data_IF_861050011718
#
_entry.id   IF_861050011718
#
_cell.length_a   1.000
_cell.length_b   1.000
_cell.length_c   1.000
_cell.angle_alpha   90.00
_cell.angle_beta   90.00
_cell.angle_gamma   90.00
#
_symmetry.space_group_name_H-M   'P 1'
#
loop_
_entity.id
_entity.type
_entity.pdbx_description
1 polymer ?
#
# COMPACT_ATOMS: atom_id res chain seq x y z
N UNK A 1 -22.00 1.32 38.50
CA UNK A 1 -21.10 1.51 36.87
C UNK A 1 -21.96 1.87 35.75
N UNK A 2 -22.35 2.17 34.66
CA UNK A 2 -22.47 1.61 33.92
C UNK A 2 -21.90 1.67 32.38
N UNK A 3 -21.74 0.74 31.87
CA UNK A 3 -20.44 0.53 31.10
C UNK A 3 -21.50 1.11 30.04
N UNK A 4 -20.91 2.27 29.75
CA UNK A 4 -20.86 3.13 28.26
C UNK A 4 -20.65 2.09 27.13
N UNK A 5 -21.64 1.17 26.17
CA UNK A 5 -21.56 0.91 25.10
C UNK A 5 -20.86 1.62 24.09
N UNK A 6 -19.83 1.16 23.34
CA UNK A 6 -18.62 1.97 22.45
C UNK A 6 -20.39 2.34 21.31
N UNK A 7 -20.54 3.34 21.09
CA UNK A 7 -21.42 3.55 19.79
C UNK A 7 -20.68 3.02 18.82
N UNK A 8 -21.13 1.84 18.20
CA UNK A 8 -20.88 1.43 16.96
C UNK A 8 -21.17 2.42 15.73
N UNK A 9 -20.28 3.10 14.97
CA UNK A 9 -20.56 3.77 14.35
C UNK A 9 -20.61 3.02 13.19
N UNK A 10 -21.88 2.91 12.37
CA UNK A 10 -21.87 2.31 10.98
C UNK A 10 -21.69 3.12 9.69
N UNK A 11 -21.18 2.69 8.99
CA UNK A 11 -20.49 3.12 7.44
C UNK A 11 -21.41 2.67 6.75
N UNK A 12 -21.85 3.55 5.62
CA UNK A 12 -23.11 2.67 4.52
C UNK A 12 -22.32 2.83 3.13
N UNK A 13 -21.24 2.44 2.48
CA UNK A 13 -20.56 3.33 1.34
C UNK A 13 -21.14 2.78 0.17
N UNK A 14 -21.36 3.13 -1.18
CA UNK A 14 -22.26 2.91 -1.90
C UNK A 14 -21.44 1.63 -3.09
N UNK A 15 -22.02 0.51 -3.17
CA UNK A 15 -21.64 -0.28 -4.35
C UNK A 15 -22.48 -0.34 -5.66
N UNK A 16 -21.51 -0.36 -7.08
CA UNK A 16 -22.18 -0.16 -8.19
C UNK A 16 -22.60 -1.23 -8.44
N UNK A 17 -24.23 -1.43 -9.06
CA UNK A 17 -24.47 -2.65 -9.45
C UNK A 17 -24.83 -2.26 -10.77
N UNK A 18 -24.90 -3.27 -11.79
CA UNK A 18 -26.13 -3.68 -12.99
C UNK A 18 -27.49 -3.94 -12.31
N UNK A 19 -28.48 -3.38 -12.64
CA UNK A 19 -29.39 -3.27 -12.25
C UNK A 19 -29.89 -3.98 -14.40
N UNK A 20 -30.59 -5.34 -13.74
CA UNK A 20 -31.31 -6.26 -14.45
C UNK A 20 -32.76 -5.71 -15.06
N UNK A 21 -33.15 -5.27 -15.94
CA UNK A 21 -34.89 -4.90 -16.45
C UNK A 21 -34.47 -4.25 -17.42
N UNK A 22 -35.82 -3.87 -17.74
CA UNK A 22 -35.80 -2.67 -18.84
C UNK A 22 -35.62 -1.72 -18.86
N UNK A 23 -34.99 -1.26 -17.52
CA UNK A 23 -34.44 0.06 -17.36
C UNK A 23 -32.68 -0.50 -17.46
N UNK A 24 -32.01 -1.53 -18.08
CA UNK A 24 -30.74 -1.32 -17.85
C UNK A 24 -29.84 -0.11 -17.78
N UNK A 25 -29.55 -0.46 -16.81
CA UNK A 25 -27.84 1.22 -15.73
C UNK A 25 -27.66 0.56 -14.78
N UNK A 26 -26.65 1.28 -14.47
CA UNK A 26 -26.22 1.21 -13.15
C UNK A 26 -26.56 1.95 -11.58
N UNK A 27 -26.91 1.03 -10.82
CA UNK A 27 -27.34 1.13 -9.68
C UNK A 27 -26.50 1.10 -8.75
N UNK A 28 -27.09 1.86 -7.08
CA UNK A 28 -26.08 2.12 -6.42
C UNK A 28 -26.52 1.24 -5.40
N UNK A 29 -26.23 0.31 -4.81
CA UNK A 29 -26.74 -0.16 -2.94
C UNK A 29 -25.75 0.56 -1.81
N UNK A 30 -26.15 0.68 -0.66
CA UNK A 30 -25.69 0.72 0.75
C UNK A 30 -25.41 -0.53 1.27
N UNK A 31 -23.67 -0.36 1.20
CA UNK A 31 -23.15 -1.76 2.23
C UNK A 31 -22.80 -1.27 3.13
N UNK A 32 -23.32 -2.02 4.57
CA UNK A 32 -23.13 -2.09 6.13
C UNK A 32 -21.56 -2.20 6.58
N UNK A 33 -20.91 -1.20 6.73
CA UNK A 33 -19.56 -1.81 7.32
C UNK A 33 -19.49 -0.91 8.68
N UNK A 34 -19.49 -2.30 9.60
CA UNK A 34 -19.25 -1.56 10.84
C UNK A 34 -18.18 -1.47 11.48
N UNK A 35 -17.82 -0.34 12.39
CA UNK A 35 -16.31 -0.07 13.38
C UNK A 35 -15.83 -1.08 13.99
N UNK A 36 -16.94 -2.42 14.02
CA UNK A 36 -16.39 -3.68 14.72
C UNK A 36 -14.85 -4.40 13.10
N UNK A 37 -15.60 -4.25 12.32
CA UNK A 37 -14.69 -4.46 11.07
C UNK A 37 -13.35 -3.78 10.84
N UNK A 38 -13.56 -2.61 10.81
CA UNK A 38 -12.54 -1.58 10.72
C UNK A 38 -11.25 -1.75 11.73
N UNK A 39 -11.72 -1.90 13.17
CA UNK A 39 -10.63 -2.76 14.53
C UNK A 39 -10.47 -4.02 14.02
N UNK A 40 -11.46 -4.84 13.43
CA UNK A 40 -11.00 -6.20 13.13
C UNK A 40 -9.75 -6.13 11.94
N UNK A 41 -9.89 -5.59 11.20
CA UNK A 41 -9.12 -5.21 9.48
C UNK A 41 -7.77 -4.64 9.96
N UNK A 42 -7.50 -3.41 11.05
CA UNK A 42 -6.66 -2.70 11.95
C UNK A 42 -5.35 -3.98 12.07
N UNK A 43 -6.32 -4.60 13.22
CA UNK A 43 -5.51 -5.66 13.93
C UNK A 43 -4.48 -6.92 12.36
N UNK A 44 -5.08 -6.54 11.39
CA UNK A 44 -4.90 -7.63 10.21
C UNK A 44 -4.03 -6.84 9.30
N UNK A 45 -4.24 -5.83 9.17
CA UNK A 45 -3.90 -4.57 8.22
C UNK A 45 -1.85 -4.28 8.34
N UNK A 46 -1.70 -4.62 9.61
CA UNK A 46 0.28 -4.63 9.78
C UNK A 46 0.47 -3.11 10.17
N UNK A 47 1.78 -3.14 9.98
CA UNK A 47 2.19 -1.66 10.36
C UNK A 47 2.68 -0.79 8.96
N UNK A 48 2.39 0.52 9.26
CA UNK A 48 2.42 1.37 7.67
C UNK A 48 4.43 1.46 7.55
N UNK A 49 4.76 1.83 8.50
CA UNK A 49 6.21 2.34 8.51
C UNK A 49 7.19 1.04 8.38
N UNK A 50 6.70 -0.23 8.42
CA UNK A 50 7.50 -1.61 8.35
C UNK A 50 6.73 -2.24 6.67
N UNK A 51 5.70 -1.57 6.22
CA UNK A 51 5.33 -2.10 5.16
C UNK A 51 4.65 -1.25 4.21
N UNK A 52 4.64 -0.20 3.52
CA UNK A 52 3.74 0.62 3.26
C UNK A 52 3.20 0.29 1.92
N UNK A 53 3.55 -1.01 0.80
CA UNK A 53 2.92 -1.36 -0.10
C UNK A 53 1.85 -2.32 0.46
N UNK A 54 2.10 -3.33 1.19
CA UNK A 54 1.49 -4.39 1.73
C UNK A 54 0.14 -3.75 2.55
N UNK A 55 0.72 -2.85 3.18
CA UNK A 55 -0.59 -1.92 3.96
C UNK A 55 -1.19 -1.20 2.50
N UNK A 56 -0.72 -0.27 1.58
CA UNK A 56 -1.34 -0.22 0.72
C UNK A 56 -2.45 -1.09 -0.21
N UNK A 57 -1.67 -2.45 -0.34
CA UNK A 57 -2.93 -3.17 -0.91
C UNK A 57 -4.23 -3.96 -0.02
N UNK A 58 -3.70 -3.96 1.06
CA UNK A 58 -4.92 -4.27 1.68
C UNK A 58 -5.91 -3.49 2.22
N UNK A 59 -5.51 -2.30 2.21
CA UNK A 59 -6.48 -1.02 2.72
C UNK A 59 -7.61 -1.03 1.14
N UNK A 60 -6.79 -1.15 -0.19
CA UNK A 60 -7.42 -0.93 -0.91
C UNK A 60 -8.39 -2.41 -1.37
N UNK A 61 -8.02 -3.41 -0.90
CA UNK A 61 -8.82 -4.62 -0.86
C UNK A 61 -10.01 -4.32 0.25
N UNK A 62 -9.76 -3.79 1.17
CA UNK A 62 -10.40 -4.01 2.52
C UNK A 62 -11.61 -2.82 2.13
N UNK A 63 -11.54 -1.49 1.05
CA UNK A 63 -12.32 -0.68 0.74
C UNK A 63 -13.09 -1.22 -0.74
N UNK A 64 -12.19 -1.83 -1.68
CA UNK A 64 -12.70 -2.42 -2.48
C UNK A 64 -13.43 -1.10 -3.36
N UNK A 65 -14.38 -2.35 -4.49
CA UNK A 65 -14.79 -1.40 -5.51
C UNK A 65 -16.57 -0.21 -5.27
N UNK A 66 -16.22 -0.18 -3.63
CA UNK A 66 -17.01 1.02 -3.23
C UNK A 66 -16.87 2.42 -3.08
N UNK A 67 -17.66 3.23 -2.98
CA UNK A 67 -18.01 4.36 -3.26
C UNK A 67 -17.85 5.20 -1.62
N UNK A 68 -16.91 5.71 -1.00
CA UNK A 68 -16.96 5.76 0.10
C UNK A 68 -17.50 7.68 0.44
N UNK A 69 -17.92 8.64 1.05
CA UNK A 69 -18.42 9.91 1.76
C UNK A 69 -17.14 10.29 2.24
N UNK A 70 -16.91 11.31 1.83
CA UNK A 70 -15.59 11.93 2.63
C UNK A 70 -15.37 11.75 4.25
N UNK A 71 -16.55 12.05 4.92
CA UNK A 71 -16.50 11.42 6.50
C UNK A 71 -16.31 9.92 6.50
N UNK A 72 -16.84 8.73 5.76
CA UNK A 72 -16.36 7.66 5.96
C UNK A 72 -15.07 7.33 5.69
N UNK A 73 -14.65 8.15 4.47
CA UNK A 73 -12.70 8.15 4.55
C UNK A 73 -11.90 8.55 5.59
N UNK A 74 -12.84 9.62 6.17
CA UNK A 74 -11.72 10.27 7.44
C UNK A 74 -12.13 9.59 9.00
N UNK A 75 -13.25 8.77 8.88
CA UNK A 75 -13.67 7.78 10.10
C UNK A 75 -12.60 6.39 9.78
N UNK A 76 -12.83 5.83 8.68
CA UNK A 76 -11.72 4.94 8.52
C UNK A 76 -10.57 5.27 8.65
N UNK A 77 -9.78 5.94 8.17
CA UNK A 77 -8.50 6.47 8.38
C UNK A 77 -8.30 6.75 9.91
N UNK A 78 -9.49 7.62 10.74
CA UNK A 78 -8.93 7.93 11.74
C UNK A 78 -9.00 6.54 12.88
N UNK A 79 -9.83 5.74 12.73
CA UNK A 79 -8.98 4.01 13.19
C UNK A 79 -7.88 3.43 12.72
N UNK A 80 -7.64 3.23 11.57
CA UNK A 80 -6.42 3.04 11.14
C UNK A 80 -4.86 3.21 11.22
N UNK A 81 -4.91 4.82 11.41
CA UNK A 81 -3.55 5.64 11.29
C UNK A 81 -3.16 6.57 12.54
N UNK A 82 -2.43 6.97 13.05
CA UNK A 82 -2.14 7.39 13.61
C UNK A 82 -2.14 9.06 13.08
N UNK A 83 -2.11 9.78 13.93
CA UNK A 83 -2.05 11.47 13.72
C UNK A 83 -0.78 11.81 12.60
N UNK A 84 0.47 11.34 13.06
CA UNK A 84 1.45 11.28 12.45
C UNK A 84 1.43 10.58 11.17
N UNK A 85 0.68 9.56 10.95
CA UNK A 85 1.05 8.51 9.48
C UNK A 85 -0.09 8.84 8.97
N UNK A 86 -1.17 9.22 9.20
CA UNK A 86 -2.56 10.30 8.84
C UNK A 86 -2.10 11.62 7.68
N UNK A 87 -0.91 12.30 8.47
CA UNK A 87 -0.36 13.54 8.11
C UNK A 87 1.30 13.10 6.68
N UNK A 88 1.82 12.10 7.17
CA UNK A 88 2.44 11.09 6.44
C UNK A 88 1.66 10.61 4.71
N UNK A 89 0.62 10.15 5.16
CA UNK A 89 -0.54 10.01 3.96
C UNK A 89 -0.47 10.54 3.09
N UNK A 90 -1.43 11.84 3.33
CA UNK A 90 -2.07 12.96 3.01
C UNK A 90 -1.09 14.16 1.88
N UNK A 91 0.16 14.16 3.01
CA UNK A 91 1.47 14.62 2.21
C UNK A 91 1.88 13.75 0.84
N UNK A 92 2.42 13.11 1.24
CA UNK A 92 3.03 11.70 0.16
C UNK A 92 1.66 11.57 -1.21
N UNK A 93 0.21 11.18 -0.61
CA UNK A 93 -0.37 11.21 -1.71
C UNK A 93 -0.88 13.15 -2.26
N UNK A 94 -0.82 13.97 -2.15
CA UNK A 94 -1.50 15.25 -2.54
C UNK A 94 0.03 15.58 -3.29
N UNK A 95 1.09 15.77 -3.10
CA UNK A 95 2.63 15.72 -3.72
C UNK A 95 2.14 14.99 -4.68
N UNK A 96 1.81 13.42 -5.25
CA UNK A 96 1.84 12.68 -6.28
C UNK A 96 0.39 13.13 -7.10
N UNK A 97 -0.45 13.29 -6.60
CA UNK A 97 -1.87 13.65 -7.26
C UNK A 97 -1.34 15.17 -7.88
N UNK A 98 -0.61 16.25 -7.61
CA UNK A 98 -0.55 17.43 -7.97
C UNK A 98 0.84 16.95 -9.28
N UNK A 99 1.73 16.26 -8.91
CA UNK A 99 2.52 15.67 -9.92
C UNK A 99 2.17 15.29 -11.15
N UNK A 100 1.19 14.61 -10.89
CA UNK A 100 0.00 13.81 -12.04
C UNK A 100 -0.34 14.98 -12.97
N UNK A 101 -1.28 15.45 -11.85
CA UNK A 101 -2.60 16.70 -12.19
C UNK A 101 -1.91 18.10 -12.79
N UNK A 102 -0.39 18.28 -12.99
CA UNK A 102 -0.01 19.75 -13.44
C UNK A 102 -1.10 20.45 -13.95
N UNK A 103 -2.26 19.94 -14.56
CA UNK A 103 -2.86 21.50 -15.06
C UNK A 103 -4.40 21.32 -14.98
N UNK A 104 -4.38 20.40 -13.58
CA UNK A 104 -5.84 20.63 -13.42
C UNK A 104 -5.72 20.33 -11.66
N UNK A 105 -7.47 20.56 -11.36
CA UNK A 105 -7.13 20.33 -9.89
C UNK A 105 -6.20 19.88 -8.96
N UNK A 106 -5.79 21.19 -8.19
CA UNK A 106 -5.12 20.81 -6.85
C UNK A 106 -5.25 19.46 -5.96
N UNK A 107 -4.55 18.66 -5.45
CA UNK A 107 -5.06 17.99 -4.38
C UNK A 107 -5.54 18.61 -3.07
N UNK A 108 -5.39 19.73 -2.73
CA UNK A 108 -6.16 20.42 -1.68
C UNK A 108 -7.64 20.36 -2.09
N UNK A 109 -7.87 20.30 -2.91
CA UNK A 109 -9.56 20.31 -3.73
C UNK A 109 -10.56 19.01 -3.16
N UNK A 110 -9.06 18.07 -4.03
CA UNK A 110 -9.80 16.79 -3.83
C UNK A 110 -9.58 16.27 -2.61
N UNK A 111 -8.68 16.96 -1.90
CA UNK A 111 -8.54 16.23 -0.31
C UNK A 111 -8.87 17.03 0.86
N UNK A 112 -9.70 17.93 1.16
CA UNK A 112 -9.81 18.86 1.87
C UNK A 112 -9.85 18.56 3.09
N UNK A 113 -9.53 19.39 4.05
CA UNK A 113 -9.42 19.51 5.44
C UNK A 113 -10.53 19.01 6.36
N UNK A 114 -11.44 19.90 5.90
CA UNK A 114 -13.04 19.88 6.24
C UNK A 114 -14.07 19.02 5.13
N UNK A 115 -15.48 18.96 5.80
CA UNK A 115 -16.31 17.88 4.86
C UNK A 115 -16.63 19.06 3.77
N UNK A 116 -16.23 18.69 2.53
CA UNK A 116 -16.85 19.37 1.31
C UNK A 116 -18.22 19.43 0.90
N UNK A 117 -18.97 18.55 1.36
CA UNK A 117 -20.52 18.32 1.36
C UNK A 117 -20.90 17.51 0.48
N UNK A 118 -19.72 16.63 -0.09
CA UNK A 118 -19.71 16.32 -1.19
C UNK A 118 -21.09 15.20 -1.45
N UNK A 119 -22.40 15.45 -2.15
CA UNK A 119 -23.62 14.43 -2.29
C UNK A 119 -22.77 13.10 -2.95
N UNK A 120 -23.14 12.29 -2.46
CA UNK A 120 -22.86 10.72 -3.33
C UNK A 120 -23.96 10.16 -4.75
N UNK A 121 -25.05 11.10 -4.49
CA UNK A 121 -26.14 11.08 -5.91
C UNK A 121 -25.63 12.10 -6.72
N UNK A 122 -24.72 13.09 -6.62
CA UNK A 122 -24.22 13.50 -7.92
C UNK A 122 -23.20 12.71 -8.44
N UNK A 123 -23.10 13.00 -10.12
CA UNK A 123 -21.99 12.30 -10.33
C UNK A 123 -20.35 12.40 -10.29
N UNK A 124 -20.52 14.03 -10.72
CA UNK A 124 -19.45 14.89 -10.56
C UNK A 124 -18.75 14.82 -9.15
N UNK A 125 -19.78 14.47 -8.03
CA UNK A 125 -19.02 14.37 -6.31
C UNK A 125 -18.47 12.86 -6.20
N UNK A 126 -19.23 11.80 -6.83
CA UNK A 126 -18.57 10.66 -6.59
C UNK A 126 -16.91 10.78 -7.60
N UNK A 127 -17.06 11.41 -8.65
CA UNK A 127 -15.71 11.20 -8.65
C UNK A 127 -15.00 12.03 -8.00
N UNK A 128 -15.67 13.13 -7.44
CA UNK A 128 -14.11 13.89 -6.26
C UNK A 128 -14.02 12.32 -4.85
N UNK A 129 -15.23 11.73 -4.63
CA UNK A 129 -14.91 10.56 -4.17
C UNK A 129 -14.02 9.67 -4.35
N UNK A 130 -13.87 9.43 -5.57
CA UNK A 130 -12.90 8.29 -6.19
C UNK A 130 -11.51 9.02 -6.63
N UNK A 131 -11.19 10.60 -6.53
CA UNK A 131 -10.45 10.70 -6.80
C UNK A 131 -9.88 10.76 -5.23
N UNK A 132 -10.47 10.96 -4.19
CA UNK A 132 -10.45 10.98 -2.45
C UNK A 132 -9.33 9.63 -2.23
N UNK A 133 -10.12 8.69 -2.52
CA UNK A 133 -9.75 7.19 -2.31
C UNK A 133 -8.40 7.16 -3.10
N UNK A 134 -8.08 7.56 -4.19
CA UNK A 134 -6.93 7.07 -5.00
C UNK A 134 -5.66 7.90 -4.34
N UNK A 135 -5.70 9.12 -4.20
CA UNK A 135 -4.83 10.11 -2.99
C UNK A 135 -4.79 9.47 -2.03
N UNK A 136 -5.71 8.56 -1.44
CA UNK A 136 -5.32 7.92 0.00
C UNK A 136 -4.76 6.88 0.07
N UNK A 137 -4.68 5.78 -1.22
CA UNK A 137 -3.92 4.68 -1.55
C UNK A 137 -2.87 5.09 -1.72
N UNK A 138 -2.62 5.72 -2.91
CA UNK A 138 -1.47 6.34 -3.37
C UNK A 138 -0.62 6.48 -2.13
N UNK A 139 -0.71 7.43 -1.35
CA UNK A 139 -0.41 8.14 0.51
C UNK A 139 0.35 7.31 0.86
N UNK A 140 -0.46 6.16 0.90
CA UNK A 140 -0.22 4.97 1.83
C UNK A 140 0.89 4.39 1.36
N UNK A 141 1.05 4.34 -0.07
CA UNK A 141 2.00 3.92 -0.66
C UNK A 141 3.25 4.53 -0.72
N UNK A 142 3.42 5.42 -0.41
CA UNK A 142 4.44 6.54 -0.69
C UNK A 142 4.84 7.48 0.28
N UNK A 143 3.70 7.30 1.87
CA UNK A 143 4.42 7.46 3.12
C UNK A 143 5.54 7.57 3.38
N UNK A 144 6.17 6.08 3.36
CA UNK A 144 6.99 5.89 3.66
C UNK A 144 8.31 5.96 2.69
N UNK A 145 9.94 6.71 3.26
CA UNK A 145 10.86 6.97 2.03
C UNK A 145 11.33 5.56 2.21
N UNK A 146 11.26 5.07 0.62
CA UNK A 146 11.62 3.80 0.49
C UNK A 146 13.29 3.25 0.90
N UNK A 147 14.23 4.47 0.80
CA UNK A 147 15.41 3.96 1.47
C UNK A 147 15.51 4.04 2.99
N UNK A 148 13.90 3.73 4.07
CA UNK A 148 14.35 3.51 5.05
C UNK A 148 13.07 1.87 5.34
N UNK A 149 12.84 1.06 4.12
CA UNK A 149 12.65 -0.27 4.15
C UNK A 149 13.53 -1.58 3.59
N UNK A 150 14.62 -0.92 3.82
CA UNK A 150 15.86 -1.43 3.33
C UNK A 150 15.74 -3.16 4.15
N UNK A 151 15.32 -2.90 5.29
CA UNK A 151 14.88 -4.13 5.57
C UNK A 151 13.96 -5.31 5.88
N UNK A 152 13.11 -4.86 5.11
CA UNK A 152 12.15 -5.45 4.50
C UNK A 152 12.49 -5.82 3.28
N UNK A 153 13.59 -5.45 2.13
CA UNK A 153 14.11 -5.93 1.51
C UNK A 153 14.68 -7.31 1.06
N UNK A 154 15.38 -7.35 2.84
CA UNK A 154 15.94 -8.40 3.08
C UNK A 154 15.47 -9.11 4.17
N UNK A 155 14.13 -9.68 4.66
CA UNK A 155 14.15 -9.95 5.17
C UNK A 155 14.04 -11.04 5.00
N UNK A 156 13.26 -11.62 3.40
CA UNK A 156 13.24 -13.28 3.32
C UNK A 156 14.55 -14.24 2.97
N UNK A 157 13.98 -15.36 3.30
CA UNK A 157 15.16 -16.21 2.75
C UNK A 157 15.03 -16.86 1.51
N UNK A 158 15.91 -17.36 1.20
CA UNK A 158 16.13 -18.10 -0.04
C UNK A 158 15.00 -19.71 0.13
N UNK A 159 13.91 -20.26 -0.62
CA UNK A 159 13.46 -21.17 -0.29
C UNK A 159 14.45 -22.47 -0.76
N UNK A 160 13.72 -23.17 0.15
CA UNK A 160 14.59 -24.84 -0.43
C UNK A 160 14.29 -25.56 -1.74
N UNK A 161 13.14 -25.04 -2.50
CA UNK A 161 13.31 -25.40 -3.38
C UNK A 161 13.42 -24.72 -4.65
N UNK A 162 13.82 -23.11 -4.39
CA UNK A 162 13.90 -22.22 -4.97
C UNK A 162 15.36 -22.10 -5.71
N UNK A 163 15.48 -21.92 -6.80
CA UNK A 163 16.95 -22.12 -7.83
C UNK A 163 17.67 -20.45 -6.82
N UNK A 164 19.12 -20.71 -6.80
CA UNK A 164 19.94 -19.78 -7.08
C UNK A 164 19.29 -18.53 -7.97
N UNK A 165 19.05 -18.64 -9.04
CA UNK A 165 18.91 -17.25 -9.97
C UNK A 165 17.39 -16.72 -9.86
N UNK A 166 16.29 -17.68 -9.13
CA UNK A 166 14.69 -16.68 -9.03
C UNK A 166 14.76 -16.09 -7.75
N UNK A 167 16.11 -16.90 -6.50
CA UNK A 167 16.15 -16.09 -5.79
C UNK A 167 17.10 -14.75 -5.62
N UNK A 168 18.13 -14.47 -6.45
CA UNK A 168 18.74 -13.31 -6.69
C UNK A 168 17.49 -12.24 -7.49
N UNK A 169 16.82 -12.64 -8.38
CA UNK A 169 15.53 -12.30 -9.07
C UNK A 169 14.60 -11.49 -8.23
N UNK A 170 14.21 -12.61 -6.95
CA UNK A 170 13.59 -12.07 -6.01
C UNK A 170 14.28 -10.79 -5.30
N UNK A 171 15.77 -11.21 -5.03
CA UNK A 171 16.69 -9.69 -3.95
C UNK A 171 16.23 -8.81 -4.79
N UNK A 172 16.67 -8.55 -6.11
CA UNK A 172 16.29 -7.18 -7.10
C UNK A 172 15.38 -6.79 -7.38
N UNK A 173 14.46 -7.58 -7.60
CA UNK A 173 12.95 -6.78 -6.89
C UNK A 173 12.43 -6.11 -5.87
N UNK A 174 12.59 -6.91 -4.98
CA UNK A 174 12.73 -7.14 -3.70
C UNK A 174 13.78 -5.33 -2.84
N UNK A 175 14.83 -5.40 -3.30
CA UNK A 175 15.30 -4.56 -3.28
C UNK A 175 15.11 -3.17 -3.98
N UNK A 176 14.53 -3.14 -5.36
CA UNK A 176 14.01 -1.87 -6.09
C UNK A 176 12.58 -1.76 -5.71
N UNK A 177 12.03 -2.26 -5.12
CA UNK A 177 11.03 -2.35 -4.81
C UNK A 177 10.57 -1.23 -3.46
N UNK A 178 11.18 -1.84 -2.27
CA UNK A 178 11.13 -1.52 -1.51
C UNK A 178 12.09 -0.30 -0.63
N UNK A 179 13.71 -0.59 -1.51
CA UNK A 179 14.25 0.23 -1.11
C UNK A 179 14.39 1.48 -1.87
N UNK A 180 13.86 1.34 -3.28
CA UNK A 180 14.49 2.50 -4.38
C UNK A 180 16.01 2.68 -4.88
N UNK A 181 16.50 1.79 -4.51
CA UNK A 181 17.91 1.57 -5.06
C UNK A 181 17.86 0.57 -6.05
N UNK A 182 18.47 1.44 -7.47
CA UNK A 182 18.82 0.78 -8.36
C UNK A 182 19.79 -0.17 -8.09
N UNK A 183 19.22 -1.96 -8.44
CA UNK A 183 19.85 -3.31 -8.38
C UNK A 183 21.14 -3.36 -9.51
N UNK A 184 21.43 -2.43 -10.37
CA UNK A 184 22.74 -2.19 -11.45
C UNK A 184 23.81 -0.86 -10.68
N UNK A 185 23.26 -0.31 -9.36
CA UNK A 185 24.34 0.61 -8.81
C UNK A 185 25.21 -0.29 -8.15
N UNK A 186 26.22 0.69 -7.77
CA UNK A 186 27.40 -0.14 -6.94
C UNK A 186 27.01 -0.43 -5.67
N UNK A 187 26.22 0.37 -5.22
CA UNK A 187 25.23 0.57 -3.99
C UNK A 187 24.87 -1.02 -3.58
N UNK A 188 23.55 -1.02 -4.58
CA UNK A 188 22.67 -2.52 -5.20
C UNK A 188 23.35 -3.23 -5.13
N UNK A 189 24.68 -3.36 -6.31
CA UNK A 189 25.30 -4.71 -6.32
C UNK A 189 25.93 -5.04 -4.86
N UNK A 190 26.33 -4.13 -4.14
CA UNK A 190 27.13 -4.77 -3.16
C UNK A 190 26.34 -5.29 -1.81
N UNK A 191 24.76 -4.65 -1.83
CA UNK A 191 23.55 -5.02 -1.00
C UNK A 191 23.28 -6.13 -1.38
N UNK A 192 23.14 -6.85 -2.47
CA UNK A 192 22.41 -7.92 -3.10
C UNK A 192 23.79 -9.14 -3.08
N UNK A 193 24.63 -8.62 -3.41
CA UNK A 193 26.35 -9.94 -2.67
C UNK A 193 25.97 -9.87 -1.75
N UNK A 194 25.98 -8.95 -0.44
CA UNK A 194 25.89 -9.25 0.61
C UNK A 194 25.01 -10.00 1.31
N UNK A 195 23.47 -9.93 0.75
CA UNK A 195 22.53 -10.88 1.73
C UNK A 195 22.28 -12.12 0.55
N UNK A 196 22.42 -11.83 -0.70
CA UNK A 196 22.39 -13.10 -1.37
C UNK A 196 23.33 -14.41 -0.57
N UNK A 197 24.26 -14.41 -0.12
CA UNK A 197 25.14 -15.24 0.36
C UNK A 197 24.58 -15.41 2.11
N UNK A 198 23.74 -14.12 2.99
CA UNK A 198 23.77 -14.15 4.18
C UNK A 198 22.50 -15.23 4.94
N UNK A 199 21.46 -15.11 3.43
CA UNK A 199 20.14 -15.38 3.33
C UNK A 199 20.00 -16.95 2.68
N UNK A 200 20.89 -17.21 2.10
CA UNK A 200 20.61 -18.32 0.93
C UNK A 200 20.93 -19.44 1.36
N UNK A 201 20.35 -20.81 1.20
CA UNK A 201 19.81 -22.03 1.59
C UNK A 201 21.24 -23.09 2.09
N UNK A 202 21.27 -23.77 2.66
CA UNK A 202 22.83 -24.14 3.05
C UNK A 202 23.56 -24.82 2.10
N UNK A 203 22.76 -25.53 1.35
CA UNK A 203 23.53 -26.36 0.11
C UNK A 203 24.31 -25.41 -0.77
N UNK A 204 23.51 -23.91 -1.34
CA UNK A 204 23.89 -23.01 -1.32
C UNK A 204 25.34 -22.26 -1.10
N UNK A 205 25.05 -22.09 0.16
CA UNK A 205 26.07 -21.40 0.70
C UNK A 205 27.27 -22.50 0.90
N UNK A 206 27.29 -23.73 0.85
CA UNK A 206 28.23 -24.75 0.61
C UNK A 206 28.65 -24.63 -0.86
N UNK A 207 28.04 -24.70 -1.67
CA UNK A 207 28.38 -24.82 -3.36
C UNK A 207 29.11 -23.59 -3.49
N UNK A 208 28.83 -22.30 -2.95
CA UNK A 208 29.63 -20.83 -2.75
C UNK A 208 30.96 -21.03 -1.83
N UNK A 209 30.76 -21.44 -1.13
CA UNK A 209 32.25 -21.45 -0.17
C UNK A 209 33.10 -22.47 -0.80
N UNK A 210 32.60 -23.17 -2.06
CA UNK A 210 33.68 -24.06 -2.91
C UNK A 210 34.04 -23.01 -4.13
N UNK A 211 33.26 -22.17 -3.88
CA UNK A 211 33.85 -21.90 -5.18
C UNK A 211 35.35 -20.13 -4.90
N UNK A 212 36.40 -20.86 -5.57
CA UNK A 212 37.39 -19.64 -5.15
C UNK A 212 36.94 -18.34 -5.90
N UNK A 213 37.09 -17.46 -4.94
CA UNK A 213 37.00 -15.72 -5.43
C UNK A 213 35.49 -15.55 -5.64
N UNK A 214 34.26 -15.83 -5.16
CA UNK A 214 33.11 -15.35 -5.61
C UNK A 214 33.22 -14.05 -5.03
N UNK A 215 33.72 -13.52 -3.98
CA UNK A 215 34.07 -12.54 -3.49
C UNK A 215 34.47 -11.55 -4.77
N UNK A 216 35.62 -11.54 -5.96
CA UNK A 216 35.68 -11.04 -7.30
C UNK A 216 35.34 -11.44 -8.70
N UNK A 217 34.13 -12.20 -8.68
CA UNK A 217 33.26 -12.41 -9.67
C UNK A 217 31.99 -11.08 -10.03
N UNK A 218 32.31 -11.11 -10.97
CA UNK A 218 31.23 -10.31 -11.46
C UNK A 218 30.01 -11.47 -11.76
N UNK A 219 28.83 -10.62 -11.12
CA UNK A 219 27.21 -11.82 -10.96
C UNK A 219 26.36 -11.34 -11.99
N UNK A 220 27.07 -10.85 -13.14
CA UNK A 220 26.20 -10.10 -14.05
C UNK A 220 25.53 -11.12 -15.31
N UNK A 221 26.13 -12.69 -15.04
CA UNK A 221 26.05 -13.82 -15.64
C UNK A 221 25.46 -14.68 -15.06
N UNK A 222 24.36 -14.77 -14.20
CA UNK A 222 23.79 -16.23 -13.61
C UNK A 222 21.99 -15.93 -13.93
#
# INVERSE_FOLDING_TARGET
>A
MTRQRARQQNLYPLREMLMGGPQAGIGFISVSLSSGDIWDFKKEMGNLLEDPLGVSERVDQFLGPNIYTWDELQSILGILFTSEEKNMIRRAGMRIWDAQHAQGPQADLKWPLQNPNWNHQNPEHRGHMQDLRTIIIQGIREAVPRGQNINKAFNERQKKEETPTEWLERLRKNLQLYSGIDPEAPVGQALLKTQFVAKSWEDIRKKLEKLDNWQERDWTSY
#
